data_IF_354408947454
#
_entry.id   IF_354408947454
#
_cell.length_a   1.000
_cell.length_b   1.000
_cell.length_c   1.000
_cell.angle_alpha   90.00
_cell.angle_beta   90.00
_cell.angle_gamma   90.00
#
_symmetry.space_group_name_H-M   'P 1'
#
loop_
_entity.id
_entity.type
_entity.pdbx_description
1 polymer ?
#
# COMPACT_ATOMS: atom_id res chain seq x y z
N UNK A 1 46.11 -20.48 36.08
CA UNK A 1 47.09 -18.95 35.29
C UNK A 1 46.66 -19.97 34.12
N UNK A 2 45.74 -19.79 33.57
CA UNK A 2 45.12 -18.64 32.79
C UNK A 2 46.20 -18.37 31.06
N UNK A 3 45.66 -18.52 30.14
CA UNK A 3 44.46 -18.32 29.57
C UNK A 3 43.81 -19.20 28.19
N UNK A 4 42.75 -18.95 28.44
CA UNK A 4 42.06 -19.49 26.47
C UNK A 4 41.96 -18.40 25.86
N UNK A 5 42.39 -18.50 24.20
CA UNK A 5 41.88 -17.77 23.67
C UNK A 5 40.99 -18.66 22.31
N UNK A 6 39.62 -17.98 22.19
CA UNK A 6 38.57 -17.96 21.46
C UNK A 6 38.40 -16.97 20.55
N UNK A 7 38.15 -16.26 19.87
CA UNK A 7 37.49 -15.27 19.00
C UNK A 7 37.92 -15.74 17.33
N UNK A 8 36.81 -15.52 15.94
CA UNK A 8 35.50 -15.20 16.11
C UNK A 8 34.61 -15.50 15.11
N UNK A 9 33.80 -15.76 14.84
CA UNK A 9 32.89 -16.11 13.68
C UNK A 9 33.23 -14.67 11.93
N UNK A 10 33.57 -15.40 10.94
CA UNK A 10 33.62 -14.76 9.79
C UNK A 10 31.92 -13.98 9.71
N UNK A 11 31.98 -12.70 9.82
CA UNK A 11 31.30 -11.94 9.22
C UNK A 11 30.47 -11.73 7.72
N UNK A 12 30.36 -12.25 6.98
CA UNK A 12 29.64 -11.94 5.33
C UNK A 12 28.98 -11.20 5.84
N UNK A 13 29.66 -10.10 4.91
CA UNK A 13 29.45 -8.62 4.81
C UNK A 13 28.49 -9.13 3.23
N UNK A 14 27.25 -8.79 3.92
CA UNK A 14 25.95 -8.19 2.50
C UNK A 14 26.33 -7.26 1.29
N UNK A 15 27.10 -7.48 0.72
CA UNK A 15 27.29 -6.25 -0.66
C UNK A 15 25.66 -5.50 -0.83
N UNK A 16 25.33 -4.51 -0.46
CA UNK A 16 24.26 -3.78 -1.00
C UNK A 16 24.56 -3.20 -2.38
N UNK A 17 23.07 -3.18 -2.95
CA UNK A 17 23.26 -3.27 -4.20
C UNK A 17 23.69 -1.70 -4.93
N UNK A 18 23.83 -1.02 -4.24
CA UNK A 18 24.10 0.69 -4.12
C UNK A 18 25.70 0.62 -4.29
N UNK A 19 26.79 -0.14 -4.64
CA UNK A 19 28.09 0.35 -4.80
C UNK A 19 28.43 0.17 -5.81
N UNK A 20 28.02 1.31 -7.20
CA UNK A 20 29.07 1.65 -8.23
C UNK A 20 30.06 2.89 -8.01
N UNK A 21 31.23 2.19 -7.62
CA UNK A 21 32.31 2.37 -8.05
C UNK A 21 32.71 4.74 -7.68
N UNK A 22 33.46 4.35 -6.87
CA UNK A 22 34.41 5.67 -6.44
C UNK A 22 35.96 5.58 -6.29
N UNK A 23 36.52 4.93 -7.36
CA UNK A 23 38.22 4.55 -6.89
C UNK A 23 38.56 4.39 -8.37
N UNK A 24 39.23 6.12 -9.01
CA UNK A 24 39.99 5.63 -10.16
C UNK A 24 41.36 5.66 -9.87
N UNK A 25 42.17 5.17 -10.10
CA UNK A 25 43.62 4.52 -9.99
C UNK A 25 44.04 4.60 -11.44
N UNK A 26 44.68 5.34 -12.07
CA UNK A 26 45.26 5.13 -13.32
C UNK A 26 45.89 3.70 -13.83
N UNK A 27 45.79 3.25 -14.84
CA UNK A 27 46.48 2.30 -15.12
C UNK A 27 45.69 1.43 -16.75
N UNK A 28 46.19 2.20 -17.54
CA UNK A 28 46.37 1.21 -19.01
C UNK A 28 45.07 0.23 -19.43
N UNK A 29 44.05 -0.10 -19.95
CA UNK A 29 43.54 -0.25 -21.69
C UNK A 29 42.94 -1.70 -20.97
N UNK A 30 41.49 -1.42 -21.52
CA UNK A 30 40.72 -2.58 -21.65
C UNK A 30 39.25 -2.14 -21.54
N UNK A 31 38.73 -2.14 -22.84
CA UNK A 31 37.38 -2.09 -23.44
C UNK A 31 36.50 -2.50 -22.07
N UNK A 32 35.87 -2.01 -20.91
CA UNK A 32 34.72 -2.26 -20.58
C UNK A 32 33.54 -1.64 -21.18
N UNK A 33 32.73 -2.72 -21.83
CA UNK A 33 30.92 -2.24 -21.68
C UNK A 33 30.54 -1.97 -20.31
N UNK A 34 30.53 -0.29 -20.44
CA UNK A 34 29.77 0.29 -19.26
C UNK A 34 28.30 -0.17 -19.84
N UNK A 35 27.75 -0.76 -18.77
CA UNK A 35 26.32 -0.81 -18.29
C UNK A 35 26.05 0.82 -17.93
N UNK A 36 25.18 1.22 -18.60
CA UNK A 36 24.70 2.45 -17.95
C UNK A 36 23.79 2.81 -16.53
N UNK A 37 24.84 2.24 -15.53
CA UNK A 37 23.60 2.79 -14.35
C UNK A 37 22.72 4.09 -14.66
N UNK A 38 21.75 4.12 -14.71
CA UNK A 38 20.56 4.60 -14.70
C UNK A 38 21.05 5.77 -13.44
N UNK A 39 21.18 6.94 -13.53
CA UNK A 39 21.09 7.49 -11.97
C UNK A 39 19.91 7.30 -11.52
N UNK A 40 20.10 6.81 -10.05
CA UNK A 40 19.10 6.51 -9.18
C UNK A 40 18.50 8.04 -8.78
N UNK A 41 17.34 7.77 -9.53
CA UNK A 41 16.29 9.41 -9.16
C UNK A 41 16.82 9.77 -7.75
N UNK A 42 17.21 10.77 -7.19
CA UNK A 42 17.14 11.12 -5.62
C UNK A 42 15.77 10.88 -4.92
N UNK A 43 14.86 10.48 -4.98
CA UNK A 43 13.89 10.05 -4.74
C UNK A 43 12.57 9.65 -5.84
N UNK A 44 11.73 8.62 -5.48
CA UNK A 44 10.33 8.95 -6.28
C UNK A 44 8.92 9.15 -5.66
N UNK A 45 7.91 9.49 -6.27
CA UNK A 45 7.02 9.78 -5.53
C UNK A 45 5.59 8.57 -6.55
N UNK A 46 4.78 8.33 -5.18
CA UNK A 46 3.00 7.91 -5.64
C UNK A 46 2.55 8.86 -5.11
N UNK A 47 1.65 9.48 -5.88
CA UNK A 47 0.88 10.15 -6.27
C UNK A 47 -0.71 9.37 -5.65
N UNK A 48 -1.68 9.81 -4.57
CA UNK A 48 -2.76 9.47 -4.13
C UNK A 48 -3.47 10.54 -4.74
N UNK A 49 -4.42 10.75 -5.44
CA UNK A 49 -5.05 11.20 -5.94
C UNK A 49 -6.63 11.60 -5.44
N UNK A 50 -7.37 11.85 -4.40
CA UNK A 50 -8.76 11.82 -3.56
C UNK A 50 -9.70 12.07 -4.12
N UNK A 51 -10.75 11.08 -3.80
CA UNK A 51 -12.10 11.77 -4.13
C UNK A 51 -12.31 12.97 -4.93
N UNK A 52 -12.74 12.57 -6.63
CA UNK A 52 -12.57 13.93 -7.48
C UNK A 52 -14.08 14.20 -7.81
N UNK A 53 -14.92 14.03 -7.08
CA UNK A 53 -16.37 13.62 -7.17
C UNK A 53 -16.75 15.45 -7.35
N UNK A 54 -16.40 16.15 -6.59
CA UNK A 54 -16.81 17.76 -6.38
C UNK A 54 -15.45 18.15 -7.59
N UNK A 55 -14.30 17.87 -7.99
CA UNK A 55 -13.93 18.34 -8.89
C UNK A 55 -14.01 17.93 -10.21
N UNK A 56 -15.36 16.91 -10.19
CA UNK A 56 -15.87 16.49 -11.57
C UNK A 56 -17.36 17.25 -11.87
N UNK A 57 -18.30 17.48 -10.97
CA UNK A 57 -19.07 18.19 -10.85
C UNK A 57 -19.04 19.75 -10.70
N UNK A 58 -18.18 20.15 -10.62
CA UNK A 58 -17.87 21.78 -10.86
C UNK A 58 -16.47 21.75 -12.09
N UNK A 59 -16.50 20.96 -12.69
CA UNK A 59 -14.95 21.13 -13.65
C UNK A 59 -14.19 21.81 -13.59
N UNK A 60 -13.48 21.46 -12.26
CA UNK A 60 -12.24 22.21 -11.59
C UNK A 60 -11.51 21.18 -10.99
N UNK A 61 -10.06 21.48 -10.92
CA UNK A 61 -8.80 20.95 -9.97
C UNK A 61 -9.04 19.44 -10.46
N UNK A 62 -8.83 18.80 -11.09
CA UNK A 62 -8.73 17.59 -11.82
C UNK A 62 -7.45 17.84 -12.91
N UNK A 63 -8.07 18.30 -13.78
CA UNK A 63 -7.19 18.60 -15.21
C UNK A 63 -6.05 19.67 -14.98
N UNK A 64 -5.98 20.28 -13.76
CA UNK A 64 -4.81 21.28 -13.35
C UNK A 64 -3.77 19.72 -12.62
N UNK A 65 -4.97 19.16 -11.53
CA UNK A 65 -3.97 18.28 -10.88
C UNK A 65 -3.30 17.19 -11.93
N UNK A 66 -4.01 16.53 -12.73
CA UNK A 66 -3.51 15.51 -13.54
C UNK A 66 -2.39 16.02 -14.88
N UNK A 67 -2.52 17.30 -15.27
CA UNK A 67 -1.49 17.73 -15.72
C UNK A 67 -0.09 18.29 -14.95
N UNK A 68 -0.50 18.50 -13.77
CA UNK A 68 0.95 18.92 -12.93
C UNK A 68 1.88 17.27 -13.19
N UNK A 69 0.51 16.18 -12.43
CA UNK A 69 1.58 15.08 -12.22
C UNK A 69 1.94 14.27 -14.19
N UNK A 70 1.43 14.80 -14.80
CA UNK A 70 2.12 14.49 -15.94
C UNK A 70 3.20 14.78 -16.42
N UNK A 71 3.61 15.73 -16.17
CA UNK A 71 4.74 17.03 -16.25
C UNK A 71 5.91 16.83 -14.90
N UNK A 72 5.37 15.86 -13.89
CA UNK A 72 6.29 15.78 -13.08
C UNK A 72 7.11 14.39 -13.04
N UNK A 73 8.30 15.30 -12.99
CA UNK A 73 9.93 14.47 -13.44
C UNK A 73 9.63 12.45 -12.25
N UNK A 74 9.30 13.12 -11.17
CA UNK A 74 9.94 12.11 -9.82
C UNK A 74 8.74 11.40 -9.58
N UNK A 75 7.33 11.91 -10.68
CA UNK A 75 5.90 10.51 -10.24
C UNK A 75 6.12 9.60 -10.86
N UNK A 76 6.36 8.31 -10.38
CA UNK A 76 6.33 6.78 -10.76
C UNK A 76 4.96 6.52 -11.10
N UNK A 77 4.00 6.80 -10.15
CA UNK A 77 2.81 5.87 -10.00
C UNK A 77 1.74 7.24 -9.89
N UNK A 78 0.61 6.83 -10.12
CA UNK A 78 -0.85 7.61 -9.32
C UNK A 78 -1.93 6.54 -9.08
N UNK A 79 -2.17 6.54 -7.78
CA UNK A 79 -3.22 6.13 -7.11
C UNK A 79 -4.43 6.94 -6.65
N UNK A 80 -5.48 6.82 -7.78
CA UNK A 80 -6.65 7.39 -8.06
C UNK A 80 -7.46 6.60 -6.81
N UNK A 81 -7.93 6.68 -5.36
CA UNK A 81 -8.75 6.09 -4.49
C UNK A 81 -10.42 6.12 -4.52
N UNK A 82 -10.94 6.50 -6.08
CA UNK A 82 -12.12 6.44 -5.72
C UNK A 82 -12.81 7.86 -5.85
N UNK A 83 -14.11 7.44 -5.97
CA UNK A 83 -15.38 8.71 -6.61
C UNK A 83 -14.91 9.93 -7.01
N UNK A 84 -14.90 8.89 -8.50
CA UNK A 84 -14.73 10.15 -9.77
C UNK A 84 -15.70 11.14 -10.10
N UNK A 85 -16.81 10.74 -9.97
CA UNK A 85 -18.09 11.49 -9.97
C UNK A 85 -18.97 11.73 -9.05
N UNK A 86 -19.67 13.17 -8.58
CA UNK A 86 -20.53 13.29 -7.73
C UNK A 86 -21.76 13.16 -8.06
N UNK A 87 -22.52 12.97 -9.67
CA UNK A 87 -23.73 13.01 -9.95
C UNK A 87 -23.39 11.46 -11.30
N UNK A 88 -23.90 10.63 -10.37
CA UNK A 88 -23.40 9.34 -11.83
C UNK A 88 -24.02 9.04 -12.93
N UNK A 89 -25.40 9.54 -12.88
CA UNK A 89 -26.85 9.90 -13.61
C UNK A 89 -25.89 11.16 -14.83
N UNK A 90 -25.19 11.88 -14.35
CA UNK A 90 -24.61 12.95 -15.73
C UNK A 90 -23.46 12.90 -16.41
N UNK A 91 -23.56 12.81 -17.66
CA UNK A 91 -22.42 12.31 -18.61
C UNK A 91 -21.20 13.09 -18.80
N UNK A 92 -21.61 14.75 -18.49
CA UNK A 92 -21.06 15.55 -18.36
C UNK A 92 -19.74 15.54 -17.51
N UNK A 93 -20.19 14.61 -16.76
CA UNK A 93 -19.27 15.10 -15.04
C UNK A 93 -17.95 13.68 -15.79
N UNK A 94 -18.53 12.47 -15.75
CA UNK A 94 -17.72 11.30 -16.47
C UNK A 94 -16.62 12.16 -17.81
N UNK A 95 -16.99 12.81 -18.66
CA UNK A 95 -16.48 13.34 -19.88
C UNK A 95 -15.15 14.33 -19.50
N UNK A 96 -15.51 15.13 -18.45
CA UNK A 96 -14.56 15.89 -17.79
C UNK A 96 -13.59 15.03 -17.56
N UNK A 97 -14.03 14.06 -16.36
CA UNK A 97 -12.88 13.49 -15.93
C UNK A 97 -12.21 12.23 -16.95
N UNK A 98 -12.50 11.48 -17.80
CA UNK A 98 -12.06 11.07 -18.95
C UNK A 98 -11.02 12.02 -18.95
N UNK A 99 -11.15 13.22 -20.19
CA UNK A 99 -9.99 14.31 -20.42
C UNK A 99 -8.90 14.71 -18.98
N UNK A 100 -9.21 14.68 -17.91
CA UNK A 100 -8.50 15.19 -16.86
C UNK A 100 -7.28 13.60 -16.63
N UNK A 101 -7.94 12.41 -16.26
CA UNK A 101 -7.31 11.51 -16.81
C UNK A 101 -6.26 11.38 -17.58
N UNK A 102 -7.16 11.53 -18.77
CA UNK A 102 -6.36 10.88 -20.18
C UNK A 102 -4.77 12.04 -20.22
N UNK A 103 -4.37 13.03 -19.06
CA UNK A 103 -2.97 13.46 -19.33
C UNK A 103 -2.15 13.02 -18.66
N UNK A 104 -2.24 11.67 -17.76
CA UNK A 104 -1.60 10.67 -17.40
C UNK A 104 -1.40 9.55 -18.46
N UNK A 105 -1.74 9.25 -19.69
CA UNK A 105 -2.25 8.72 -20.60
C UNK A 105 -0.58 8.69 -20.93
N UNK A 106 -0.15 7.54 -21.47
CA UNK A 106 1.60 6.83 -21.64
C UNK A 106 2.77 7.86 -21.10
N UNK A 107 2.11 8.75 -20.01
CA UNK A 107 3.50 9.64 -19.10
C UNK A 107 3.60 8.46 -17.82
N UNK A 108 2.75 8.32 -16.97
CA UNK A 108 2.77 7.73 -15.88
C UNK A 108 1.64 6.62 -15.73
N UNK A 109 2.58 6.03 -15.24
CA UNK A 109 1.33 4.09 -14.95
C UNK A 109 0.90 4.78 -13.73
N UNK A 110 -0.74 4.53 -13.48
CA UNK A 110 -1.66 4.85 -12.93
C UNK A 110 -2.56 3.70 -12.39
N UNK A 111 -3.44 4.04 -11.40
CA UNK A 111 -4.69 2.84 -10.75
C UNK A 111 -5.81 3.69 -10.64
N UNK A 112 -7.21 3.62 -11.19
CA UNK A 112 -8.55 3.89 -10.13
C UNK A 112 -9.52 2.80 -9.78
N UNK A 113 -9.82 3.46 -8.91
CA UNK A 113 -11.51 2.24 -8.55
C UNK A 113 -12.97 2.96 -8.05
N UNK A 114 -13.57 2.83 -8.44
CA UNK A 114 -14.48 3.13 -8.22
C UNK A 114 -15.18 3.92 -6.78
N UNK A 115 -15.91 4.71 -6.56
CA UNK A 115 -16.13 4.57 -4.91
C UNK A 115 -17.72 4.46 -5.06
N UNK A 116 -17.99 5.24 -3.76
CA UNK A 116 -19.56 5.11 -3.76
C UNK A 116 -20.38 6.17 -4.13
N UNK A 117 -20.12 7.08 -5.12
CA UNK A 117 -20.69 8.27 -5.30
C UNK A 117 -20.74 7.79 -7.51
N UNK A 118 -20.03 6.78 -7.52
CA UNK A 118 -19.86 6.30 -8.71
C UNK A 118 -21.15 6.02 -9.32
N UNK A 119 -21.27 5.26 -8.05
CA UNK A 119 -22.87 4.05 -8.54
C UNK A 119 -23.98 4.41 -8.61
N UNK A 120 -25.26 4.73 -9.21
CA UNK A 120 -26.49 4.94 -9.40
C UNK A 120 -27.46 5.60 -8.07
N UNK A 121 -27.14 4.63 -7.18
CA UNK A 121 -27.73 4.85 -6.15
C UNK A 121 -26.14 4.85 -5.28
N UNK A 122 -25.96 5.92 -4.31
CA UNK A 122 -25.28 5.79 -3.25
C UNK A 122 -25.20 4.45 -2.33
N UNK A 123 -23.87 3.61 -1.82
CA UNK A 123 -24.43 2.73 -1.08
C UNK A 123 -25.01 1.05 -1.34
N UNK A 124 -25.55 1.05 -2.84
CA UNK A 124 -25.94 0.12 -3.86
C UNK A 124 -24.93 -0.13 -5.11
N UNK A 125 -24.03 -1.23 -4.37
CA UNK A 125 -23.12 -1.57 -6.05
C UNK A 125 -23.96 -2.16 -7.17
N UNK A 126 -25.12 -3.35 -6.63
CA UNK A 126 -25.82 -3.24 -8.18
C UNK A 126 -25.99 -2.32 -8.61
N UNK A 127 -26.54 -1.15 -8.41
CA UNK A 127 -26.42 -0.08 -9.32
C UNK A 127 -25.42 0.32 -10.43
N UNK A 128 -26.31 0.70 -11.85
CA UNK A 128 -25.45 0.96 -12.92
C UNK A 128 -24.08 1.53 -13.10
N UNK A 129 -22.93 0.69 -12.91
CA UNK A 129 -21.54 1.21 -12.97
C UNK A 129 -20.56 1.16 -14.03
N UNK A 130 -21.72 0.91 -14.96
CA UNK A 130 -21.37 1.01 -16.57
C UNK A 130 -20.74 1.92 -17.15
N UNK A 131 -20.80 3.14 -16.93
CA UNK A 131 -19.92 4.40 -17.55
C UNK A 131 -18.72 4.50 -16.79
N UNK A 132 -18.09 4.49 -15.78
CA UNK A 132 -16.83 4.29 -15.14
C UNK A 132 -16.32 3.06 -15.86
N UNK A 133 -16.71 1.75 -16.05
CA UNK A 133 -16.05 0.60 -16.11
C UNK A 133 -16.07 0.79 -17.50
N UNK A 134 -16.15 1.63 -18.87
CA UNK A 134 -16.23 2.19 -20.14
C UNK A 134 -15.27 3.34 -20.11
N UNK A 135 -15.52 3.95 -19.19
CA UNK A 135 -13.55 4.92 -19.10
C UNK A 135 -12.34 4.94 -18.44
N UNK A 136 -13.12 3.52 -17.49
CA UNK A 136 -11.89 3.75 -16.04
C UNK A 136 -11.74 2.30 -16.01
N UNK A 137 -12.37 1.37 -17.07
CA UNK A 137 -12.34 0.17 -16.48
C UNK A 137 -10.85 -0.52 -17.89
N UNK A 138 -10.87 -2.09 -18.14
CA UNK A 138 -9.59 -2.58 -18.11
C UNK A 138 -9.14 -2.07 -19.49
N UNK A 139 -10.35 -1.59 -20.55
CA UNK A 139 -9.91 -1.07 -22.22
C UNK A 139 -8.71 -0.15 -21.76
N UNK A 140 -9.05 0.91 -20.83
CA UNK A 140 -8.00 2.38 -20.58
C UNK A 140 -6.10 1.62 -20.71
N UNK A 141 -6.04 0.21 -20.02
CA UNK A 141 -5.14 0.17 -19.66
C UNK A 141 -4.37 -0.93 -20.72
N UNK A 142 -5.23 -2.14 -21.30
CA UNK A 142 -5.02 -3.40 -21.77
C UNK A 142 -3.78 -3.27 -22.32
N UNK A 143 -3.10 -1.88 -23.39
CA UNK A 143 -2.08 -1.92 -24.05
C UNK A 143 -0.57 -0.71 -23.43
N UNK A 144 -1.00 -1.24 -22.16
CA UNK A 144 0.30 -0.72 -21.34
C UNK A 144 1.02 -1.66 -20.97
N UNK A 145 2.24 -1.76 -20.77
CA UNK A 145 3.29 -2.77 -20.21
C UNK A 145 3.19 -3.09 -18.75
N UNK A 146 2.57 -2.16 -18.02
CA UNK A 146 2.45 -1.82 -16.83
C UNK A 146 1.30 -2.64 -15.91
N UNK A 147 -0.10 -3.28 -16.93
CA UNK A 147 -1.19 -3.47 -16.48
C UNK A 147 -0.89 -4.81 -16.55
N UNK A 148 -1.29 -5.13 -15.69
CA UNK A 148 -1.21 -6.94 -15.45
C UNK A 148 -2.50 -7.36 -15.22
N UNK A 149 -3.26 -6.86 -14.95
CA UNK A 149 -4.77 -7.66 -15.70
C UNK A 149 -5.95 -6.79 -14.28
N UNK A 150 -7.21 -7.11 -14.67
CA UNK A 150 -8.25 -7.16 -13.89
C UNK A 150 -8.46 -8.28 -13.30
N UNK A 151 -9.89 -8.24 -12.05
CA UNK A 151 -10.34 -9.04 -11.23
C UNK A 151 -11.72 -8.94 -11.49
N UNK A 152 -11.87 -10.32 -11.33
CA UNK A 152 -13.63 -10.77 -11.28
C UNK A 152 -14.14 -9.63 -10.49
N UNK A 153 -16.19 -9.04 -11.01
CA UNK A 153 -16.75 -8.27 -9.76
C UNK A 153 -17.77 -9.26 -9.24
N UNK A 154 -18.47 -9.38 -8.64
CA UNK A 154 -19.37 -10.03 -8.38
C UNK A 154 -20.81 -9.83 -9.22
N UNK A 155 -20.99 -10.22 -10.79
CA UNK A 155 -21.90 -10.06 -11.60
C UNK A 155 -21.53 -8.91 -12.72
N UNK A 156 -20.77 -7.73 -12.25
CA UNK A 156 -20.64 -6.68 -13.32
C UNK A 156 -19.36 -6.75 -14.22
N UNK A 157 -17.73 -7.38 -13.90
CA UNK A 157 -16.66 -7.49 -14.28
C UNK A 157 -15.80 -6.41 -13.97
N UNK A 158 -14.40 -6.84 -13.95
CA UNK A 158 -13.22 -5.90 -13.83
C UNK A 158 -13.19 -4.32 -13.48
N UNK A 159 -13.92 -3.56 -11.85
CA UNK A 159 -13.53 -2.65 -11.02
C UNK A 159 -12.28 -2.53 -10.53
N UNK A 160 -11.86 -3.87 -10.39
CA UNK A 160 -10.73 -4.28 -9.59
C UNK A 160 -9.16 -4.60 -10.48
N UNK A 161 -8.16 -4.13 -10.14
CA UNK A 161 -7.05 -4.41 -11.31
C UNK A 161 -5.84 -4.08 -10.69
N UNK A 162 -4.49 -4.98 -11.35
CA UNK A 162 -3.39 -4.18 -10.89
C UNK A 162 -2.10 -3.89 -11.67
N UNK A 163 -1.45 -3.05 -11.54
CA UNK A 163 -0.49 -2.85 -11.92
C UNK A 163 0.89 -3.17 -11.33
N UNK A 164 2.42 -3.08 -12.68
CA UNK A 164 2.99 -3.49 -12.45
C UNK A 164 4.19 -2.38 -12.72
N UNK A 165 5.06 -1.66 -11.60
CA UNK A 165 6.15 -0.90 -12.02
C UNK A 165 7.21 -0.94 -11.13
N UNK A 166 8.13 -0.06 -11.72
CA UNK A 166 9.49 -0.31 -11.24
C UNK A 166 10.36 1.73 -10.67
N UNK A 167 10.82 2.28 -9.46
CA UNK A 167 11.33 2.52 -8.72
C UNK A 167 12.25 3.03 -8.06
N UNK A 168 13.31 3.20 -8.09
CA UNK A 168 14.02 3.52 -7.24
C UNK A 168 15.27 2.29 -7.30
N UNK A 169 14.91 1.73 -8.04
CA UNK A 169 16.10 -0.08 -8.56
C UNK A 169 15.10 -1.33 -7.38
N UNK A 170 13.57 -1.05 -7.60
CA UNK A 170 12.85 -1.71 -6.68
C UNK A 170 11.52 -2.09 -7.90
N UNK A 171 10.97 -3.20 -7.20
CA UNK A 171 9.69 -3.73 -8.53
C UNK A 171 8.66 -3.80 -7.43
N UNK A 172 7.48 -2.82 -7.67
CA UNK A 172 6.13 -2.80 -7.05
C UNK A 172 5.24 -3.39 -7.47
N UNK A 173 4.15 -3.95 -6.75
CA UNK A 173 2.86 -3.99 -7.37
C UNK A 173 1.93 -3.25 -6.43
N UNK A 174 1.16 -2.73 -7.58
CA UNK A 174 -0.13 -1.84 -7.35
C UNK A 174 -1.10 -2.76 -7.46
N UNK A 175 -2.52 -2.36 -6.31
CA UNK A 175 -3.45 -3.71 -6.40
C UNK A 175 -4.35 -2.44 -5.95
N UNK A 176 -5.42 -2.23 -6.81
CA UNK A 176 -6.25 -1.98 -6.76
C UNK A 176 -7.94 -1.99 -6.83
N UNK A 177 -8.40 -2.33 -5.36
CA UNK A 177 -9.78 -2.75 -5.09
C UNK A 177 -10.98 -1.99 -4.99
N UNK A 178 -12.25 -2.75 -5.84
CA UNK A 178 -13.48 -2.05 -5.83
C UNK A 178 -14.18 -1.52 -4.75
N UNK A 179 -14.77 -0.52 -4.80
CA UNK A 179 -15.28 -0.54 -3.46
C UNK A 179 -17.38 -0.35 -3.51
N UNK A 180 -17.53 -1.13 -2.20
CA UNK A 180 -16.66 -2.36 -1.03
C UNK A 180 -15.74 -3.56 -1.35
N UNK A 181 -14.79 -3.86 -1.46
CA UNK A 181 -14.10 -5.04 -1.85
C UNK A 181 -14.96 -6.19 -0.79
N UNK A 182 -15.61 -6.99 -2.18
CA UNK A 182 -16.81 -8.53 -2.08
C UNK A 182 -15.90 -9.69 -1.88
N UNK A 183 -16.52 -10.23 -1.26
CA UNK A 183 -16.14 -11.92 -0.62
C UNK A 183 -14.80 -12.04 -0.06
N UNK A 184 -13.99 -13.11 -0.51
CA UNK A 184 -13.07 -13.74 1.04
C UNK A 184 -12.00 -14.07 -0.05
N UNK A 185 -10.79 -14.20 0.74
CA UNK A 185 -9.09 -14.35 0.16
C UNK A 185 -9.33 -15.80 0.06
N UNK A 186 -9.82 -16.70 0.11
CA UNK A 186 -10.11 -18.05 -0.37
C UNK A 186 -10.93 -18.39 -1.49
N UNK A 187 -12.12 -17.70 -1.89
CA UNK A 187 -12.77 -17.78 -3.79
C UNK A 187 -12.32 -16.82 -4.52
N UNK A 188 -11.39 -17.49 -5.72
CA UNK A 188 -10.36 -16.79 -6.79
C UNK A 188 -11.64 -15.72 -7.73
N UNK A 189 -13.24 -16.46 -7.38
CA UNK A 189 -13.86 -15.97 -8.42
C UNK A 189 -14.66 -14.12 -7.80
N UNK A 190 -14.40 -13.87 -6.40
CA UNK A 190 -14.26 -12.67 -6.12
C UNK A 190 -13.27 -11.92 -6.34
N UNK A 191 -13.23 -10.66 -5.75
CA UNK A 191 -12.34 -9.33 -5.87
C UNK A 191 -11.58 -10.05 -4.57
N UNK A 192 -11.71 -9.90 -3.85
CA UNK A 192 -10.77 -10.22 -2.44
C UNK A 192 -10.06 -11.49 -2.80
N UNK A 193 -10.61 -12.83 -3.13
CA UNK A 193 -9.68 -14.02 -3.45
C UNK A 193 -9.10 -13.83 -4.37
N UNK A 194 -9.30 -12.95 -5.78
CA UNK A 194 -8.31 -12.80 -6.97
C UNK A 194 -7.19 -11.49 -6.56
N UNK A 195 -7.62 -10.82 -5.27
CA UNK A 195 -6.30 -9.93 -4.94
C UNK A 195 -5.54 -11.42 -4.09
N UNK A 196 -5.88 -12.13 -3.36
CA UNK A 196 -4.78 -13.28 -2.94
C UNK A 196 -4.19 -13.86 -4.20
N UNK A 197 -4.51 -13.80 -5.25
CA UNK A 197 -3.92 -15.00 -6.18
C UNK A 197 -2.88 -14.00 -6.71
N UNK A 198 -2.79 -12.79 -6.80
CA UNK A 198 -2.08 -11.52 -7.46
C UNK A 198 -0.99 -11.69 -6.28
N UNK A 199 -1.21 -11.71 -5.50
CA UNK A 199 -0.07 -11.58 -3.99
C UNK A 199 0.62 -12.55 -4.72
N UNK A 200 0.27 -13.91 -4.36
CA UNK A 200 0.96 -15.27 -4.40
C UNK A 200 1.44 -15.12 -5.47
N UNK A 201 1.19 -14.72 -6.61
CA UNK A 201 1.59 -14.79 -8.58
C UNK A 201 3.33 -13.54 -8.11
N UNK A 202 3.02 -12.57 -7.03
CA UNK A 202 4.49 -11.86 -7.56
C UNK A 202 4.86 -11.44 -5.43
N UNK A 203 5.11 -12.80 -5.13
CA UNK A 203 5.65 -12.75 -3.42
C UNK A 203 6.54 -12.07 -3.78
N UNK A 204 7.65 -11.45 -4.31
CA UNK A 204 8.85 -10.43 -3.83
C UNK A 204 8.56 -9.40 -4.15
N UNK A 205 7.50 -8.94 -4.72
CA UNK A 205 6.87 -7.71 -4.82
C UNK A 205 6.26 -7.04 -3.80
N UNK A 206 6.99 -5.91 -3.09
CA UNK A 206 6.19 -4.81 -2.02
C UNK A 206 4.96 -4.40 -3.03
N UNK A 207 3.96 -4.61 -1.99
CA UNK A 207 2.39 -4.26 -2.62
C UNK A 207 1.77 -3.04 -2.07
N UNK A 208 1.64 -2.49 -2.64
CA UNK A 208 0.11 -0.98 -2.28
C UNK A 208 -0.50 -1.13 -2.80
N UNK A 209 -1.58 -1.30 -1.41
CA UNK A 209 -3.13 -1.61 -1.90
C UNK A 209 -3.90 -0.39 -1.69
N UNK A 210 -5.24 -0.21 -2.39
CA UNK A 210 -5.70 1.14 -2.81
C UNK A 210 -7.40 0.20 -2.63
N UNK A 211 -8.02 0.88 -1.60
CA UNK A 211 -9.36 0.23 -1.54
C UNK A 211 -10.37 1.82 -1.55
N UNK A 212 -11.31 1.57 -1.42
CA UNK A 212 -12.20 2.91 -1.38
C UNK A 212 -12.19 3.33 0.33
N UNK A 213 -13.33 2.92 0.92
CA UNK A 213 -13.45 2.90 1.88
C UNK A 213 -13.24 1.74 3.16
N UNK A 214 -12.10 2.20 4.04
CA UNK A 214 -10.94 1.32 4.73
C UNK A 214 -10.31 2.33 6.20
N UNK A 215 -9.98 3.45 5.86
CA UNK A 215 -9.87 4.34 7.17
C UNK A 215 -11.50 4.77 7.57
N UNK A 216 -11.20 5.55 8.96
CA UNK A 216 -12.19 6.36 9.48
C UNK A 216 -11.64 7.59 10.08
N UNK A 217 -11.95 8.89 9.85
CA UNK A 217 -11.25 10.03 10.79
C UNK A 217 -12.01 10.07 12.12
N UNK A 218 -13.22 9.21 11.98
CA UNK A 218 -13.82 9.89 13.28
C UNK A 218 -13.43 8.39 14.70
N UNK A 219 -13.65 7.80 13.80
CA UNK A 219 -13.18 6.35 14.68
C UNK A 219 -11.73 6.21 14.99
N UNK A 220 -10.96 7.18 14.18
CA UNK A 220 -9.63 6.92 14.44
C UNK A 220 -8.69 5.98 14.27
N UNK A 221 -9.34 5.41 13.29
CA UNK A 221 -8.83 3.71 12.65
C UNK A 221 -9.45 3.22 11.65
N UNK A 222 -9.46 1.85 11.07
CA UNK A 222 -10.35 1.40 10.40
C UNK A 222 -11.55 1.18 10.28
N UNK A 223 -12.05 1.39 9.35
CA UNK A 223 -14.05 1.08 9.37
C UNK A 223 -14.42 -0.18 9.60
N UNK A 224 -14.89 -0.07 10.84
CA UNK A 224 -15.50 -2.13 10.95
C UNK A 224 -17.14 -2.45 10.39
N UNK A 225 -18.22 -1.17 10.31
CA UNK A 225 -19.07 -1.20 9.19
C UNK A 225 -18.81 -1.39 7.54
N UNK A 226 -19.70 -2.26 6.99
CA UNK A 226 -20.18 -2.59 5.67
C UNK A 226 -21.30 -1.27 5.45
N UNK A 227 -20.94 -0.42 4.78
CA UNK A 227 -21.19 0.78 3.80
C UNK A 227 -22.38 0.07 3.07
N UNK A 228 -22.08 -0.82 2.48
CA UNK A 228 -22.98 -1.29 1.31
C UNK A 228 -24.34 -2.22 1.75
N UNK A 229 -25.44 -1.41 1.18
CA UNK A 229 -26.84 -2.52 1.84
C UNK A 229 -26.84 -3.44 1.49
N UNK A 230 -26.29 -4.58 1.01
CA UNK A 230 -26.32 -5.94 1.02
C UNK A 230 -25.46 -6.66 1.62
N UNK A 231 -24.35 -5.88 2.28
CA UNK A 231 -23.85 -6.37 3.21
C UNK A 231 -22.49 -7.71 2.80
N UNK A 232 -22.46 -7.71 0.74
CA UNK A 232 -21.43 -8.30 0.39
C UNK A 232 -20.13 -7.82 0.26
N UNK A 233 -19.74 -6.72 0.84
CA UNK A 233 -18.13 -5.98 0.61
C UNK A 233 -18.06 -6.24 2.18
N UNK A 234 -16.59 -5.97 2.01
CA UNK A 234 -15.46 -5.82 3.55
C UNK A 234 -15.13 -4.80 4.25
N UNK A 235 -15.07 -4.41 5.28
CA UNK A 235 -14.74 -3.19 6.16
C UNK A 235 -13.49 -3.08 6.24
N UNK A 236 -12.79 -1.74 6.47
CA UNK A 236 -11.56 -1.99 6.45
C UNK A 236 -10.77 -2.28 7.25
N UNK A 237 -11.50 -3.27 8.54
CA UNK A 237 -10.54 -3.99 9.21
C UNK A 237 -10.99 -5.10 9.07
N UNK A 238 -12.33 -5.93 8.00
CA UNK A 238 -12.06 -7.33 7.62
C UNK A 238 -10.86 -6.89 6.84
N UNK A 239 -10.65 -6.33 5.69
CA UNK A 239 -10.16 -6.08 4.60
C UNK A 239 -8.34 -6.36 5.22
N UNK A 240 -8.47 -5.69 6.63
CA UNK A 240 -6.94 -5.90 7.59
C UNK A 240 -6.55 -7.44 7.80
N UNK A 241 -7.45 -7.90 8.16
CA UNK A 241 -7.29 -9.20 8.56
C UNK A 241 -7.55 -10.13 7.64
N UNK A 242 -7.98 -10.09 6.28
CA UNK A 242 -8.51 -11.17 5.61
C UNK A 242 -7.08 -10.96 4.59
N UNK A 243 -6.54 -9.85 3.97
CA UNK A 243 -5.56 -9.90 2.84
C UNK A 243 -4.47 -8.48 3.63
N UNK A 244 -4.58 -7.76 4.41
CA UNK A 244 -3.07 -6.97 4.60
C UNK A 244 -2.34 -7.12 5.91
N UNK A 245 -3.08 -8.25 6.96
CA UNK A 245 -1.87 -8.49 7.96
C UNK A 245 -1.09 -10.00 7.71
N UNK A 246 -1.67 -10.68 6.72
CA UNK A 246 -1.27 -11.78 6.24
C UNK A 246 -0.28 -11.81 5.46
N UNK A 247 -0.35 -10.82 4.34
CA UNK A 247 0.93 -10.48 3.66
C UNK A 247 1.85 -9.88 3.45
N UNK A 248 3.04 -10.14 3.93
CA UNK A 248 3.72 -9.57 4.16
C UNK A 248 4.49 -8.95 3.24
N UNK A 249 4.50 -8.67 2.01
CA UNK A 249 4.34 -8.01 0.70
C UNK A 249 3.85 -6.63 1.16
N UNK A 250 2.69 -6.29 1.52
CA UNK A 250 1.74 -5.09 1.68
C UNK A 250 2.55 -4.22 2.63
N UNK A 251 2.98 -3.32 1.90
CA UNK A 251 3.20 -2.34 3.02
C UNK A 251 2.77 -0.70 2.91
N UNK A 252 2.22 -0.89 2.23
CA UNK A 252 1.38 0.46 2.10
C UNK A 252 -0.53 0.40 2.28
N UNK A 253 -1.45 1.01 2.81
CA UNK A 253 -2.71 0.82 2.06
C UNK A 253 -3.24 2.68 2.14
N UNK A 254 -3.99 2.54 0.44
CA UNK A 254 -3.91 4.18 0.24
C UNK A 254 -5.74 4.05 0.25
N UNK A 255 -6.90 5.26 1.21
CA UNK A 255 -7.94 5.28 0.93
C UNK A 255 -8.55 6.90 0.81
N UNK A 256 -9.72 6.90 0.73
CA UNK A 256 -10.41 8.34 0.63
C UNK A 256 -12.00 7.65 1.39
N UNK A 257 -13.18 8.15 0.74
CA UNK A 257 -14.36 8.23 1.05
C UNK A 257 -14.60 9.10 2.82
N UNK A 258 -13.88 8.63 3.59
CA UNK A 258 -14.21 9.49 4.84
C UNK A 258 -13.15 10.99 4.97
N UNK A 259 -14.37 11.79 4.51
CA UNK A 259 -13.87 13.40 4.33
C UNK A 259 -14.10 14.41 5.51
N UNK A 260 -14.93 13.67 7.04
CA UNK A 260 -15.06 14.85 8.02
C UNK A 260 -13.68 15.24 8.59
N UNK A 261 -14.08 16.58 9.42
CA UNK A 261 -12.55 17.26 10.09
C UNK A 261 -11.41 17.67 8.97
N UNK A 262 -10.58 17.07 8.59
CA UNK A 262 -9.40 17.64 7.82
C UNK A 262 -9.66 16.77 6.36
N UNK A 263 -10.46 15.54 6.93
CA UNK A 263 -10.00 14.40 5.73
C UNK A 263 -9.06 14.01 5.35
N UNK A 264 -7.99 14.11 6.57
CA UNK A 264 -6.58 13.32 6.65
C UNK A 264 -6.84 12.53 7.42
N UNK A 265 -6.10 11.10 7.53
CA UNK A 265 -5.65 10.21 8.44
C UNK A 265 -4.48 9.76 8.26
N UNK A 266 -3.81 8.79 9.52
CA UNK A 266 -2.65 7.83 8.41
C UNK A 266 -2.71 7.17 10.39
N UNK A 267 -1.98 6.15 10.21
CA UNK A 267 -1.88 5.02 10.59
C UNK A 267 -0.41 3.89 10.73
N UNK A 268 0.17 3.43 11.63
CA UNK A 268 1.46 2.55 11.49
C UNK A 268 0.88 1.21 11.76
N UNK A 269 0.80 0.14 11.28
CA UNK A 269 0.31 -0.86 11.74
C UNK A 269 1.31 -1.81 11.68
N UNK A 270 1.44 -3.22 12.60
CA UNK A 270 2.79 -4.06 11.95
C UNK A 270 1.50 -5.27 11.54
N UNK A 271 1.82 -5.94 10.35
CA UNK A 271 1.43 -6.98 9.92
C UNK A 271 1.63 -8.04 10.53
N UNK A 272 1.47 -9.57 10.26
CA UNK A 272 1.72 -10.63 10.39
C UNK A 272 3.21 -11.43 10.74
N UNK A 273 3.80 -10.81 9.52
CA UNK A 273 5.81 -10.67 9.41
C UNK A 273 6.25 -9.83 9.78
N UNK A 274 5.78 -9.27 10.81
CA UNK A 274 5.87 -7.78 11.94
C UNK A 274 6.48 -6.70 11.15
N UNK A 275 6.27 -6.86 9.94
CA UNK A 275 7.18 -5.52 8.87
C UNK A 275 5.24 -4.42 9.08
N UNK A 276 6.11 -3.18 9.11
CA UNK A 276 5.24 -1.68 9.15
C UNK A 276 4.35 -1.49 7.53
N UNK A 277 2.70 -1.54 7.92
CA UNK A 277 2.25 -1.44 7.01
C UNK A 277 1.69 -0.27 7.48
N UNK A 278 1.92 1.34 6.19
CA UNK A 278 1.57 2.35 6.47
C UNK A 278 0.17 2.45 5.51
N UNK A 279 -1.06 2.78 6.49
CA UNK A 279 -2.57 3.39 6.01
C UNK A 279 -2.60 4.80 6.40
N UNK A 280 -2.85 5.12 4.66
CA UNK A 280 -2.91 6.39 4.41
C UNK A 280 -4.18 6.67 3.97
N UNK A 281 -5.15 7.63 4.34
CA UNK A 281 -6.56 8.48 4.37
C UNK A 281 -6.36 10.11 3.90
N UNK A 282 -6.80 10.00 2.59
CA UNK A 282 -7.14 11.23 1.78
C UNK A 282 -8.43 11.36 1.24
N UNK A 283 -9.15 13.00 1.77
CA UNK A 283 -10.31 12.94 1.19
C UNK A 283 -10.60 14.57 1.72
N UNK A 284 -9.88 15.39 0.78
CA UNK A 284 -10.37 16.76 0.93
C UNK A 284 -11.55 17.11 -0.01
N UNK A 285 -12.79 16.21 0.43
CA UNK A 285 -14.18 17.32 -0.17
C UNK A 285 -15.11 17.99 0.91
N UNK A 286 -14.45 17.92 2.21
CA UNK A 286 -14.79 18.49 2.97
C UNK A 286 -14.36 20.30 3.18
N UNK A 287 -13.23 19.88 2.84
CA UNK A 287 -12.89 21.46 2.86
C UNK A 287 -13.33 22.52 2.13
N UNK A 288 -12.41 23.73 1.91
CA UNK A 288 -12.47 25.06 1.37
C UNK A 288 -12.90 24.91 -0.06
N UNK A 289 -14.04 25.51 -0.67
CA UNK A 289 -14.14 25.55 -2.41
C UNK A 289 -13.94 23.68 -2.51
N UNK A 290 -14.66 22.95 -1.74
CA UNK A 290 -14.64 21.10 -1.58
C UNK A 290 -13.51 21.16 -2.36
N UNK A 291 -12.29 21.02 -1.49
CA UNK A 291 -10.97 20.84 -1.63
C UNK A 291 -9.64 20.99 -1.92
N UNK A 292 -9.93 22.41 -3.09
CA UNK A 292 -8.57 22.95 -3.31
C UNK A 292 -8.07 22.75 -4.23
N UNK A 293 -8.09 21.22 -4.95
CA UNK A 293 -7.04 20.73 -5.48
C UNK A 293 -6.02 19.80 -4.72
N UNK A 294 -6.04 19.71 -3.49
CA UNK A 294 -4.88 19.31 -3.18
C UNK A 294 -5.00 17.81 -3.49
N UNK A 295 -3.86 17.22 -3.63
CA UNK A 295 -3.55 15.73 -3.69
C UNK A 295 -2.54 15.46 -1.94
N UNK A 296 -1.85 14.03 -2.05
CA UNK A 296 -0.64 14.05 -1.55
C UNK A 296 0.01 13.24 -2.33
N UNK A 297 1.53 13.96 -1.96
CA UNK A 297 2.45 12.65 -2.67
C UNK A 297 3.16 12.34 -1.33
N UNK A 298 3.50 10.98 -1.82
CA UNK A 298 4.16 10.14 -0.66
C UNK A 298 5.73 9.73 -1.73
N UNK A 299 6.91 10.50 -1.17
CA UNK A 299 7.71 10.70 -1.71
C UNK A 299 8.80 9.28 -1.42
N UNK A 300 9.05 8.69 -1.92
CA UNK A 300 10.20 7.42 -1.36
C UNK A 300 11.75 8.03 -1.64
N UNK A 301 12.32 8.52 -0.08
CA UNK A 301 13.57 9.38 -0.74
C UNK A 301 14.76 8.65 0.02
N UNK A 302 15.53 7.86 -0.27
CA UNK A 302 16.85 7.49 -0.55
C UNK A 302 17.93 8.50 0.86
N UNK A 303 18.05 7.69 1.50
CA UNK A 303 19.04 8.49 2.50
C UNK A 303 20.51 7.89 2.31
N UNK A 304 21.47 8.56 3.29
CA UNK A 304 23.37 8.33 2.95
C UNK A 304 23.31 7.09 3.88
N UNK A 305 22.80 6.09 4.48
CA UNK A 305 22.96 5.13 5.60
C UNK A 305 22.47 5.84 6.73
N UNK A 306 23.13 4.80 7.85
CA UNK A 306 23.23 5.03 9.40
C UNK A 306 22.63 6.55 10.02
N UNK A 307 23.28 7.81 9.25
CA UNK A 307 23.20 9.38 9.60
C UNK A 307 22.16 9.90 9.09
N UNK A 308 21.59 9.44 7.95
CA UNK A 308 20.06 9.84 7.16
C UNK A 308 19.73 8.68 6.75
N UNK A 309 18.72 8.13 7.32
CA UNK A 309 18.16 6.48 6.73
C UNK A 309 17.17 7.16 5.93
N UNK A 310 16.34 5.61 4.94
CA UNK A 310 15.43 6.03 4.13
C UNK A 310 13.96 6.65 4.34
N UNK A 311 13.56 7.45 3.72
CA UNK A 311 12.24 8.30 4.04
C UNK A 311 10.70 7.37 3.30
N UNK A 312 9.99 7.38 3.68
CA UNK A 312 8.55 7.37 3.69
C UNK A 312 8.06 9.06 3.63
N UNK A 313 8.54 10.02 3.01
CA UNK A 313 7.92 11.75 3.06
C UNK A 313 6.83 11.86 2.74
N UNK A 314 5.74 12.00 3.41
CA UNK A 314 4.20 12.20 2.88
C UNK A 314 4.16 13.72 3.04
N UNK A 315 3.62 14.12 2.02
CA UNK A 315 3.49 15.94 1.89
C UNK A 315 2.00 16.27 1.08
N UNK A 316 0.76 16.91 1.97
CA UNK A 316 -0.28 17.26 0.94
C UNK A 316 0.01 18.28 0.46
N UNK A 317 -0.19 18.55 -0.58
CA UNK A 317 -0.09 19.89 -2.12
C UNK A 317 -1.36 20.10 -3.01
N UNK A 318 -1.24 21.23 -3.56
CA UNK A 318 -2.36 21.92 -4.41
C UNK A 318 -1.58 22.14 -5.69
N UNK A 319 -1.57 21.41 -6.25
CA UNK A 319 -1.37 21.56 -8.07
C UNK A 319 -1.98 23.12 -8.66
N UNK A 320 -3.15 23.56 -7.83
CA UNK A 320 -4.10 24.70 -8.05
C UNK A 320 -3.83 25.73 -7.72
N UNK A 321 -3.04 25.78 -6.24
CA UNK A 321 -2.47 26.81 -5.34
C UNK A 321 -1.46 27.01 -4.93
N UNK A 322 -0.45 26.07 -6.02
CA UNK A 322 1.10 25.95 -5.57
C UNK A 322 1.52 26.24 -4.16
N UNK A 323 0.62 25.63 -3.54
CA UNK A 323 0.66 24.93 -1.87
C UNK A 323 0.43 23.82 -1.18
N UNK A 324 1.48 23.99 -0.16
CA UNK A 324 1.19 22.76 0.92
C UNK A 324 0.67 23.54 2.34
N UNK A 325 0.13 21.87 2.46
CA UNK A 325 -0.53 21.65 4.02
C UNK A 325 0.68 21.42 4.72
N UNK A 326 0.77 21.83 5.96
CA UNK A 326 1.70 21.62 6.75
C UNK A 326 1.52 21.29 8.20
N UNK A 327 0.31 20.95 8.46
CA UNK A 327 -0.01 20.54 9.67
C UNK A 327 0.41 19.03 10.11
N UNK A 328 0.43 18.41 10.98
CA UNK A 328 0.55 16.95 11.19
C UNK A 328 0.02 15.39 10.40
N UNK A 329 -1.06 15.96 9.50
CA UNK A 329 -1.72 14.96 9.71
C UNK A 329 -1.18 15.31 7.99
N UNK A 330 -0.88 16.59 7.38
CA UNK A 330 -0.62 16.93 5.74
C UNK A 330 0.99 16.83 5.93
N UNK A 331 1.78 16.60 6.50
CA UNK A 331 3.45 16.59 6.48
C UNK A 331 3.82 15.90 7.74
N UNK A 332 4.38 14.44 7.11
CA UNK A 332 4.95 13.72 8.34
C UNK A 332 5.78 12.99 7.14
N UNK A 333 7.01 12.26 8.10
CA UNK A 333 7.70 10.68 7.49
C UNK A 333 7.98 10.05 8.45
N UNK A 334 8.11 8.58 7.38
CA UNK A 334 8.75 7.32 8.22
C UNK A 334 10.11 7.20 7.65
N UNK A 335 10.37 6.46 9.25
CA UNK A 335 12.41 6.04 8.51
C UNK A 335 12.20 4.96 8.58
N UNK A 336 12.56 4.41 6.96
CA UNK A 336 12.13 2.97 6.50
C UNK A 336 13.56 2.49 5.82
N UNK A 337 13.96 1.17 6.44
CA UNK A 337 15.49 0.72 5.51
C UNK A 337 14.37 0.25 3.89
N UNK A 338 15.02 1.11 2.94
CA UNK A 338 14.30 0.54 1.57
C UNK A 338 15.05 -0.90 1.52
N UNK A 339 16.08 -1.23 1.56
CA UNK A 339 17.23 -2.37 1.24
C UNK A 339 16.22 -3.38 2.24
N UNK A 340 16.14 -3.68 3.20
CA UNK A 340 15.61 -4.33 4.03
C UNK A 340 13.99 -4.64 4.01
N UNK A 341 13.13 -3.27 3.59
CA UNK A 341 11.70 -3.83 3.26
C UNK A 341 11.05 -4.16 1.22
N UNK A 342 12.26 -3.69 0.77
CA UNK A 342 11.78 -3.67 -0.83
C UNK A 342 12.82 -4.63 -1.17
N UNK A 343 13.57 -5.25 -0.72
CA UNK A 343 14.76 -6.15 -0.84
C UNK A 343 14.53 -7.50 -1.27
N UNK A 344 14.68 -8.17 -1.86
CA UNK A 344 14.17 -9.71 -2.21
C UNK A 344 15.01 -10.42 -1.39
N UNK A 345 15.50 -10.57 -0.58
CA UNK A 345 16.21 -11.15 1.08
C UNK A 345 14.77 -10.97 1.66
N UNK A 346 14.62 -12.54 1.85
CA UNK A 346 13.39 -13.33 2.79
C UNK A 346 13.41 -12.42 4.03
N UNK A 347 11.97 -11.87 4.62
CA UNK A 347 11.87 -11.44 5.85
C UNK A 347 12.46 -12.56 6.67
N UNK A 348 13.25 -12.46 7.11
CA UNK A 348 13.73 -13.01 8.04
C UNK A 348 13.95 -11.93 9.85
N UNK A 349 13.04 -11.91 10.32
CA UNK A 349 12.36 -11.18 11.23
C UNK A 349 12.06 -12.03 12.08
N UNK A 350 13.08 -12.09 13.00
CA UNK A 350 13.27 -12.48 14.44
C UNK A 350 11.36 -11.48 15.39
N UNK A 351 10.34 -12.09 14.95
CA UNK A 351 9.35 -11.52 15.09
C UNK A 351 8.42 -12.07 16.92
N UNK A 352 8.72 -11.02 17.56
CA UNK A 352 7.83 -11.15 18.62
C UNK A 352 6.32 -11.52 18.51
N UNK A 353 6.01 -13.11 19.08
CA UNK A 353 4.66 -13.92 18.94
C UNK A 353 4.81 -14.91 17.60
N UNK A 354 6.15 -15.07 16.86
CA UNK A 354 6.04 -15.75 15.92
C UNK A 354 6.62 -17.49 16.93
N UNK A 355 5.93 -18.50 17.13
CA UNK A 355 6.43 -19.44 18.31
C UNK A 355 6.79 -20.31 17.05
N UNK A 356 6.49 -20.30 16.04
CA UNK A 356 7.12 -21.81 15.94
C UNK A 356 7.90 -21.51 14.30
N UNK A 357 8.27 -20.40 14.39
CA UNK A 357 9.46 -19.39 13.71
C UNK A 357 9.26 -20.07 11.87
N UNK A 358 8.09 -19.91 11.66
CA UNK A 358 7.66 -19.58 10.06
C UNK A 358 7.28 -18.69 9.44
N UNK A 359 7.69 -17.04 10.42
CA UNK A 359 7.69 -15.88 9.71
C UNK A 359 6.31 -15.05 10.01
N UNK A 360 5.29 -15.42 10.42
CA UNK A 360 4.08 -15.06 10.91
C UNK A 360 3.74 -15.14 12.11
N UNK A 361 2.33 -14.48 12.25
CA UNK A 361 1.86 -13.72 13.68
C UNK A 361 0.63 -14.57 13.36
N UNK A 362 -0.04 -16.76 13.62
CA UNK A 362 -1.51 -16.76 13.12
C UNK A 362 -1.61 -17.68 14.28
N UNK A 363 -2.51 -18.44 14.30
CA UNK A 363 -3.33 -19.57 15.32
C UNK A 363 -2.68 -20.75 15.91
N UNK A 364 -1.25 -20.86 14.77
CA UNK A 364 -0.46 -22.01 14.80
C UNK A 364 0.47 -21.56 15.94
N UNK A 365 1.20 -20.39 16.06
CA UNK A 365 2.06 -19.77 16.96
C UNK A 365 1.40 -19.86 18.70
N UNK A 366 0.02 -19.71 18.68
CA UNK A 366 -0.56 -19.58 19.97
C UNK A 366 -1.54 -21.16 19.95
N UNK A 367 -1.25 -22.25 18.98
CA UNK A 367 -1.72 -23.61 19.85
C UNK A 367 -0.12 -24.08 19.65
N UNK A 368 1.46 -23.73 19.16
CA UNK A 368 2.81 -24.13 19.64
C UNK A 368 2.51 -24.21 21.00
N UNK A 369 2.82 -22.60 21.29
CA UNK A 369 2.79 -22.31 22.90
C UNK A 369 1.89 -23.35 23.88
N UNK A 370 0.36 -23.29 23.50
CA UNK A 370 -0.39 -24.16 24.14
C UNK A 370 -0.25 -25.71 24.55
N UNK A 371 0.87 -26.06 23.53
CA UNK A 371 0.99 -27.40 23.33
C UNK A 371 2.30 -27.75 23.93
N UNK A 372 3.33 -26.54 24.04
CA UNK A 372 4.46 -26.89 24.80
C UNK A 372 4.16 -26.36 26.54
N UNK A 373 2.95 -26.16 26.73
CA UNK A 373 2.38 -25.82 28.09
C UNK A 373 1.79 -27.28 28.69
N UNK A 374 1.55 -27.70 27.20
CA UNK A 374 0.82 -29.39 28.22
C UNK A 374 1.95 -30.20 28.02
N UNK A 375 2.84 -30.01 28.17
CA UNK A 375 4.36 -30.31 27.88
C UNK A 375 4.16 -31.68 26.15
N UNK A 376 4.07 -31.16 25.83
CA UNK A 376 3.91 -32.05 24.62
C UNK A 376 5.68 -31.48 23.90
N UNK A 377 6.07 -32.56 23.32
CA UNK A 377 7.33 -32.25 22.62
C UNK A 377 7.36 -31.71 21.15
N UNK A 378 6.99 -30.38 21.00
CA UNK A 378 6.91 -29.52 19.94
C UNK A 378 8.49 -28.36 19.74
N UNK A 379 8.40 -28.10 18.92
CA UNK A 379 9.47 -26.78 18.56
C UNK A 379 9.27 -25.50 18.65
N UNK A 380 9.70 -24.50 19.36
CA UNK A 380 9.20 -23.51 20.26
C UNK A 380 10.31 -22.29 20.19
N UNK A 381 9.85 -20.89 19.49
CA UNK A 381 10.87 -20.38 19.84
C UNK A 381 10.50 -19.93 20.72
N UNK A 382 11.13 -20.09 22.20
CA UNK A 382 10.91 -19.47 23.55
C UNK A 382 10.97 -18.04 23.36
N UNK A 383 12.24 -17.04 22.54
CA UNK A 383 12.20 -15.78 22.93
C UNK A 383 11.32 -15.13 22.48
N UNK A 384 10.63 -15.71 20.91
CA UNK A 384 9.50 -14.96 20.00
C UNK A 384 8.22 -15.08 21.34
N UNK A 385 8.06 -16.19 21.44
CA UNK A 385 6.82 -16.81 22.47
C UNK A 385 6.60 -16.18 23.60
N UNK A 386 7.73 -15.40 24.58
CA UNK A 386 7.53 -14.52 25.59
C UNK A 386 6.96 -13.00 24.99
N UNK A 387 5.91 -13.11 24.79
CA UNK A 387 5.38 -12.17 23.67
C UNK A 387 5.33 -10.79 24.56
N UNK A 388 5.06 -10.71 26.10
CA UNK A 388 5.43 -9.65 27.02
C UNK A 388 6.36 -9.45 27.59
N UNK A 389 7.65 -10.25 27.72
CA UNK A 389 8.88 -9.93 27.47
C UNK A 389 9.23 -10.47 29.24
N UNK A 390 8.45 -11.06 30.18
CA UNK A 390 8.92 -11.14 31.78
C UNK A 390 9.38 -12.43 31.59
N UNK A 391 10.02 -12.80 31.03
CA UNK A 391 10.95 -13.82 31.14
C UNK A 391 10.48 -14.96 31.38
N UNK A 392 9.28 -15.48 30.95
CA UNK A 392 8.60 -17.08 31.08
C UNK A 392 7.52 -17.21 30.24
N UNK A 393 7.41 -17.95 29.34
CA UNK A 393 5.90 -18.31 28.25
C UNK A 393 5.41 -19.65 29.26
N UNK A 394 3.73 -18.58 29.44
CA UNK A 394 3.01 -18.54 29.41
C UNK A 394 1.54 -18.76 29.16
N UNK A 395 0.39 -18.86 29.86
CA UNK A 395 -1.14 -18.97 29.00
C UNK A 395 -1.40 -17.49 29.00
N UNK A 396 -0.94 -16.16 29.72
CA UNK A 396 -0.73 -14.96 29.09
C UNK A 396 -0.45 -15.09 27.64
N UNK A 397 1.07 -15.32 27.32
CA UNK A 397 1.61 -15.09 26.11
C UNK A 397 0.56 -15.90 24.61
N UNK A 398 0.15 -16.92 25.49
CA UNK A 398 -0.53 -17.86 24.14
C UNK A 398 -1.67 -16.98 23.82
N UNK A 399 -2.48 -16.38 24.93
CA UNK A 399 -3.74 -15.44 24.88
C UNK A 399 -2.94 -14.25 23.88
N UNK A 400 -2.32 -13.58 24.58
CA UNK A 400 -1.35 -12.62 23.59
C UNK A 400 -0.95 -12.93 22.04
N UNK A 401 -0.49 -13.82 21.96
CA UNK A 401 -0.15 -14.09 20.85
C UNK A 401 -1.21 -14.64 19.80
N UNK A 402 -2.60 -15.00 20.25
CA UNK A 402 -3.90 -15.32 19.63
C UNK A 402 -4.57 -14.40 19.54
N UNK A 403 -4.23 -12.84 20.44
CA UNK A 403 -5.17 -11.84 20.17
C UNK A 403 -4.35 -11.45 18.85
N UNK A 404 -3.00 -11.28 19.07
CA UNK A 404 -2.34 -10.63 18.01
C UNK A 404 -3.08 -11.51 16.86
N UNK A 405 -2.45 -12.21 16.52
CA UNK A 405 -3.00 -13.18 14.92
C UNK A 405 -4.70 -13.49 14.84
N UNK A 406 -5.08 -12.29 15.58
CA UNK A 406 -7.05 -11.93 15.70
C UNK A 406 -6.72 -10.93 15.43
N UNK A 407 -6.13 -10.05 15.07
CA UNK A 407 -6.10 -8.62 15.49
C UNK A 407 -7.43 -7.94 16.57
N UNK A 408 -7.68 -7.88 17.59
CA UNK A 408 -8.62 -7.21 18.49
C UNK A 408 -8.16 -6.13 18.60
#
# INVERSE_FOLDING_TARGET
MTESTASGPDSSRTVSRRTVLGSLAAGAGVATLGTIAGAVEDYWTVVALPDTQYSARDERYARPQTKWIGTEEHVAFVSHVGDVVQNPDRPVEWEYMDRAISNLDGKVPYAMIPGDQDYMTPDDRSSSIRRYRRLFGPERYRSRDWYGGSGPSNGEGDLSSYQLFSAGGYDFLHLALEWPAPGNVTDPSTPLGWAQTVLDEYPDRPAILTTHSYLDVRAAGRSTDVEEVNGNGNSGEAIWQSLVSPNAQIFMVLCGHSWRDDGEYHQVSQNDACGSVYELLANYQGGEKRGQGFLRRIEFRPGAGDSAPDRIQVRTYSPVLDEYRTDDNSEFAFDVDFDTRFGTSTFDTDCSGDADADGDIDGQDSEVVQRRLANEDVDVDTDAADIDDDGDVDIGDAVRIRNKGRGY
#
